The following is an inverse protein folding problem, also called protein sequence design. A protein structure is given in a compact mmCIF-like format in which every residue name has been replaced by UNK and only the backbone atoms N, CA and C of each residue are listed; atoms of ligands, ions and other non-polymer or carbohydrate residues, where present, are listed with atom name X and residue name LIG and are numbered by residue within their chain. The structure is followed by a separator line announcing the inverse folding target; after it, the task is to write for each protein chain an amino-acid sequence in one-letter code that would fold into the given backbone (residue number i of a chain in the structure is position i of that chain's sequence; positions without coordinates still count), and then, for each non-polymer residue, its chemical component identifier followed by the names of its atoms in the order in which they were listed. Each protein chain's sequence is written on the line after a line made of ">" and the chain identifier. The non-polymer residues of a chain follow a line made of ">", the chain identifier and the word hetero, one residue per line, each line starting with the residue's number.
data_IF_008835844596
#
_entry.id   IF_008835844596
#
_cell.length_a   1.000
_cell.length_b   1.000
_cell.length_c   1.000
_cell.angle_alpha   90.00
_cell.angle_beta   90.00
_cell.angle_gamma   90.00
#
_symmetry.space_group_name_H-M   'P 1'
#
loop_
_entity.id
_entity.type
_entity.pdbx_description
1 polymer ?
#
# COMPACT_ATOMS: atom_id res chain seq x y z
N UNK A 1 -11.89 -37.50 5.92
CA UNK A 1 -11.96 -35.69 5.63
C UNK A 1 -10.64 -35.41 5.96
N UNK A 2 -10.11 -35.07 7.35
CA UNK A 2 -8.60 -34.41 7.99
C UNK A 2 -7.83 -35.25 7.32
N UNK A 3 -7.40 -36.47 6.50
CA UNK A 3 -6.33 -36.92 6.24
C UNK A 3 -5.53 -36.05 4.91
N UNK A 4 -6.98 -35.75 3.92
CA UNK A 4 -6.32 -35.17 2.58
C UNK A 4 -6.84 -33.81 3.08
N UNK A 5 -7.25 -33.32 3.61
CA UNK A 5 -7.04 -31.87 4.10
C UNK A 5 -5.06 -31.43 4.57
N UNK A 6 -4.65 -32.33 5.37
CA UNK A 6 -3.23 -32.15 5.83
C UNK A 6 -2.59 -32.40 4.44
N UNK A 7 -2.51 -33.41 3.37
CA UNK A 7 -2.00 -33.87 2.71
C UNK A 7 -1.75 -32.46 1.63
N UNK A 8 -3.02 -31.82 1.59
CA UNK A 8 -3.14 -30.35 0.47
C UNK A 8 -2.61 -29.42 1.48
N UNK A 9 -2.24 -29.62 2.61
CA UNK A 9 -2.02 -28.52 3.40
C UNK A 9 -0.07 -28.66 3.12
N UNK A 10 0.13 -29.76 3.27
CA UNK A 10 1.89 -29.96 3.29
C UNK A 10 2.26 -29.99 1.66
N UNK A 11 1.18 -30.21 0.76
CA UNK A 11 1.79 -29.74 -0.65
C UNK A 11 1.40 -27.98 -0.93
N UNK A 12 0.81 -27.95 0.11
CA UNK A 12 0.53 -26.16 0.07
C UNK A 12 1.66 -25.13 0.09
N UNK A 13 1.77 -25.80 1.92
CA UNK A 13 3.28 -25.49 2.22
C UNK A 13 4.33 -25.56 1.65
N UNK A 14 5.19 -27.08 0.62
CA UNK A 14 6.24 -27.15 0.00
C UNK A 14 6.32 -26.11 -1.08
N UNK A 15 5.21 -26.49 -1.46
CA UNK A 15 4.69 -24.98 -2.43
C UNK A 15 5.87 -23.64 -2.35
N UNK A 16 4.66 -23.63 -1.21
CA UNK A 16 4.98 -21.56 -0.68
C UNK A 16 6.57 -21.71 -0.34
N UNK A 17 6.60 -22.60 0.38
CA UNK A 17 8.63 -22.66 0.74
C UNK A 17 9.55 -22.84 -0.10
N UNK A 18 8.97 -23.44 -1.51
CA UNK A 18 9.60 -23.68 -3.03
C UNK A 18 9.30 -22.22 -3.60
N UNK A 19 8.36 -21.55 -3.46
CA UNK A 19 8.29 -20.62 -4.35
C UNK A 19 8.95 -19.43 -3.75
N UNK A 20 9.49 -19.48 -2.20
CA UNK A 20 9.78 -18.28 -1.42
C UNK A 20 11.57 -18.57 -1.76
N UNK A 21 12.05 -19.81 -2.31
CA UNK A 21 12.87 -20.37 -1.88
C UNK A 21 14.09 -19.90 -3.26
N UNK A 22 12.99 -19.61 -4.17
CA UNK A 22 13.88 -18.59 -5.96
C UNK A 22 13.58 -17.14 -6.04
N UNK A 23 13.52 -16.85 -5.14
CA UNK A 23 13.52 -15.17 -4.59
C UNK A 23 14.60 -14.71 -3.94
N UNK A 24 15.47 -14.42 -4.89
CA UNK A 24 17.21 -13.63 -3.98
C UNK A 24 16.42 -12.74 -2.92
N UNK A 25 15.44 -12.29 -3.61
CA UNK A 25 15.29 -10.81 -2.91
C UNK A 25 13.71 -10.95 -2.35
N UNK A 26 14.09 -10.55 -1.03
CA UNK A 26 12.44 -10.27 -0.05
C UNK A 26 12.41 -9.07 -0.20
N UNK A 27 11.51 -8.88 -1.01
CA UNK A 27 11.20 -7.43 -1.57
C UNK A 27 10.94 -6.66 -0.10
N UNK A 28 10.20 -6.75 1.01
CA UNK A 28 9.72 -5.97 1.90
C UNK A 28 10.93 -5.75 2.93
N UNK A 29 11.52 -6.96 2.85
CA UNK A 29 12.97 -6.81 3.83
C UNK A 29 14.39 -6.18 3.55
N UNK A 30 14.47 -6.16 2.27
CA UNK A 30 15.49 -5.16 1.04
C UNK A 30 15.40 -4.30 1.49
N UNK A 31 14.11 -3.72 0.96
CA UNK A 31 13.18 -2.22 1.29
C UNK A 31 13.71 -1.99 2.62
N UNK A 32 13.42 -2.01 3.54
CA UNK A 32 13.75 -1.81 4.71
C UNK A 32 15.20 -1.42 5.29
N UNK A 33 15.89 -2.87 4.65
CA UNK A 33 17.18 -2.45 5.22
C UNK A 33 17.85 -1.60 4.26
N UNK A 34 17.51 -1.65 2.83
CA UNK A 34 17.88 -0.52 2.01
C UNK A 34 17.88 1.49 2.18
N UNK A 35 16.69 1.50 3.70
CA UNK A 35 16.09 2.54 3.92
C UNK A 35 16.56 2.74 5.29
N UNK A 36 17.37 1.27 6.06
CA UNK A 36 17.86 1.64 7.09
C UNK A 36 19.27 2.45 6.81
N UNK A 37 20.03 1.74 5.44
CA UNK A 37 21.38 1.81 5.68
C UNK A 37 21.19 3.12 5.07
N UNK A 38 20.43 4.14 4.23
CA UNK A 38 20.69 5.13 3.86
C UNK A 38 20.06 6.30 4.77
N UNK A 39 19.25 5.85 6.14
CA UNK A 39 19.25 6.88 7.04
C UNK A 39 20.32 6.95 7.63
N UNK A 40 21.30 5.70 7.87
CA UNK A 40 22.56 5.77 8.47
C UNK A 40 23.52 5.93 8.15
N UNK A 41 23.50 6.49 7.08
CA UNK A 41 24.48 6.99 5.88
C UNK A 41 24.41 8.79 5.73
N UNK A 42 22.99 8.93 6.18
CA UNK A 42 22.28 10.58 6.17
C UNK A 42 22.78 11.03 7.52
N UNK A 43 22.64 10.05 8.36
CA UNK A 43 23.15 10.61 10.39
C UNK A 43 24.73 10.67 10.05
N UNK A 44 25.70 9.58 9.40
CA UNK A 44 26.81 9.52 9.11
C UNK A 44 27.14 10.84 8.45
N UNK A 45 26.53 11.71 7.05
CA UNK A 45 27.38 12.27 6.76
C UNK A 45 26.64 13.97 6.56
N UNK A 46 25.64 13.79 8.27
CA UNK A 46 25.72 15.17 9.31
C UNK A 46 24.67 16.54 8.07
N UNK A 47 23.66 15.65 7.20
CA UNK A 47 22.30 16.15 6.87
C UNK A 47 21.86 16.26 5.83
N UNK A 48 19.98 15.96 5.69
CA UNK A 48 19.33 16.38 4.78
C UNK A 48 20.19 16.90 3.26
N UNK A 49 20.69 18.16 3.14
CA UNK A 49 21.28 18.84 2.70
C UNK A 49 22.11 17.92 1.45
N UNK A 50 22.97 17.16 1.65
CA UNK A 50 23.37 15.96 1.13
C UNK A 50 22.68 14.94 -0.06
N UNK A 51 21.75 14.65 0.35
CA UNK A 51 20.86 14.47 -0.90
C UNK A 51 19.98 14.90 -1.88
N UNK A 52 20.00 16.33 -1.84
CA UNK A 52 19.71 17.57 -2.89
C UNK A 52 20.95 17.85 -3.66
N UNK A 53 21.71 17.37 -3.14
CA UNK A 53 23.20 17.29 -4.34
C UNK A 53 23.10 16.90 -5.69
N UNK A 54 23.99 17.07 -6.62
CA UNK A 54 23.87 16.03 -7.82
C UNK A 54 24.46 15.09 -7.61
N UNK A 55 23.93 14.12 -7.81
CA UNK A 55 24.85 12.30 -7.54
C UNK A 55 26.50 12.29 -8.24
N UNK A 56 26.63 13.21 -9.60
CA UNK A 56 27.55 13.33 -10.50
C UNK A 56 28.57 14.49 -9.65
N UNK A 57 28.86 15.39 -9.61
CA UNK A 57 29.10 16.27 -8.65
C UNK A 57 29.87 16.03 -7.28
N UNK A 58 28.96 14.79 -6.20
CA UNK A 58 29.56 14.47 -5.08
C UNK A 58 30.39 13.38 -5.39
N UNK A 59 30.18 12.63 -6.44
CA UNK A 59 31.69 11.79 -6.86
C UNK A 59 32.37 12.31 -7.01
N UNK A 60 32.83 13.78 -7.81
CA UNK A 60 33.50 13.92 -8.43
C UNK A 60 33.66 14.00 -10.21
N UNK A 61 32.74 13.48 -10.94
CA UNK A 61 32.70 13.36 -12.20
C UNK A 61 32.79 13.89 -13.15
N UNK A 62 33.55 14.52 -13.67
CA UNK A 62 34.06 15.69 -14.73
C UNK A 62 32.73 16.05 -15.79
N UNK A 63 32.16 16.85 -16.00
CA UNK A 63 30.95 16.67 -17.22
C UNK A 63 31.51 16.00 -18.60
N UNK A 64 31.03 15.15 -18.69
CA UNK A 64 31.56 14.81 -20.41
C UNK A 64 30.66 15.64 -21.32
N UNK A 65 30.73 15.10 -22.39
CA UNK A 65 29.57 15.92 -23.57
C UNK A 65 29.12 14.94 -23.93
N UNK A 66 29.36 13.34 -23.23
CA UNK A 66 28.17 12.19 -23.76
C UNK A 66 27.03 11.94 -22.62
N UNK A 67 27.31 12.92 -21.25
CA UNK A 67 25.89 12.65 -20.28
C UNK A 67 25.41 13.93 -20.47
N UNK A 68 23.76 13.78 -20.77
CA UNK A 68 23.21 14.72 -20.95
C UNK A 68 22.69 15.36 -19.49
N UNK A 69 22.66 17.01 -19.61
CA UNK A 69 22.71 17.61 -18.16
C UNK A 69 21.63 17.41 -17.19
N UNK A 70 20.58 17.27 -17.85
CA UNK A 70 19.20 16.48 -16.94
C UNK A 70 19.95 15.02 -16.17
N UNK A 71 20.81 14.32 -16.24
CA UNK A 71 21.26 13.18 -15.95
C UNK A 71 22.34 13.56 -14.43
N UNK A 72 23.09 14.56 -15.23
CA UNK A 72 24.14 14.99 -14.58
C UNK A 72 23.96 15.70 -13.40
N UNK A 73 22.99 16.74 -13.65
CA UNK A 73 22.18 17.31 -12.56
C UNK A 73 21.21 16.91 -11.43
N UNK A 74 21.11 15.45 -11.82
CA UNK A 74 19.86 14.88 -11.03
C UNK A 74 20.32 14.56 -9.31
N UNK A 75 19.28 15.16 -8.60
CA UNK A 75 19.90 14.79 -7.05
C UNK A 75 19.58 13.53 -6.82
N UNK A 76 20.30 13.16 -5.44
CA UNK A 76 20.57 11.75 -5.02
C UNK A 76 19.05 11.21 -5.13
N UNK A 77 18.19 12.20 -4.23
CA UNK A 77 16.72 11.68 -3.95
C UNK A 77 16.06 10.61 -5.30
N UNK A 78 16.45 11.91 -6.48
CA UNK A 78 15.49 11.53 -7.88
C UNK A 78 15.99 10.15 -8.09
N UNK A 79 17.33 9.88 -7.89
CA UNK A 79 18.26 8.75 -7.94
C UNK A 79 17.32 7.90 -6.95
N UNK A 80 17.53 7.95 -6.05
CA UNK A 80 16.64 6.89 -4.89
C UNK A 80 15.29 6.60 -5.30
N UNK A 81 14.47 7.10 -6.05
CA UNK A 81 13.36 7.32 -6.35
C UNK A 81 13.18 6.38 -7.80
N UNK A 82 14.09 6.67 -8.47
CA UNK A 82 14.63 5.92 -10.01
C UNK A 82 14.97 4.30 -9.45
N UNK A 83 15.76 3.95 -8.25
CA UNK A 83 16.70 2.89 -8.17
C UNK A 83 15.08 2.04 -7.01
N UNK A 84 14.27 2.59 -6.54
CA UNK A 84 13.04 1.75 -5.78
C UNK A 84 12.33 1.75 -6.54
N UNK A 85 11.67 2.76 -7.80
CA UNK A 85 10.57 2.53 -8.75
C UNK A 85 11.43 0.91 -9.61
N UNK A 86 12.67 0.91 -10.02
CA UNK A 86 13.29 0.00 -10.80
C UNK A 86 13.04 -1.70 -9.95
N UNK A 87 13.43 -1.66 -8.56
CA UNK A 87 13.42 -2.79 -7.46
C UNK A 87 12.41 -3.16 -7.34
N UNK A 88 10.93 -2.06 -7.29
CA UNK A 88 9.87 -2.47 -7.00
C UNK A 88 9.12 -3.49 -8.56
N UNK A 89 9.33 -2.76 -9.87
CA UNK A 89 8.95 -3.45 -10.46
C UNK A 89 9.67 -4.72 -11.21
N UNK A 90 10.71 -4.84 -10.81
CA UNK A 90 11.49 -5.91 -10.82
C UNK A 90 11.02 -7.42 -10.19
N UNK A 91 10.59 -6.85 -8.75
CA UNK A 91 9.83 -8.13 -7.83
C UNK A 91 8.45 -8.16 -8.17
N UNK A 92 7.72 -6.91 -8.80
CA UNK A 92 6.26 -7.62 -8.79
C UNK A 92 6.76 -8.40 -9.95
N UNK A 93 6.99 -8.26 -10.76
CA UNK A 93 6.87 -9.13 -12.17
C UNK A 93 7.31 -10.36 -12.02
N UNK A 94 8.31 -10.79 -11.53
CA UNK A 94 9.17 -11.66 -11.18
C UNK A 94 8.07 -12.35 -10.15
N UNK A 95 7.55 -11.85 -8.88
CA UNK A 95 6.42 -12.40 -8.12
C UNK A 95 5.29 -12.83 -9.05
N UNK A 96 4.88 -12.14 -9.46
CA UNK A 96 3.81 -12.31 -10.54
C UNK A 96 3.78 -13.73 -11.74
N UNK A 97 5.40 -13.42 -12.14
CA UNK A 97 5.71 -14.83 -13.10
C UNK A 97 5.74 -16.35 -11.89
N UNK A 98 5.95 -16.07 -11.11
CA UNK A 98 6.23 -16.92 -10.04
C UNK A 98 4.66 -17.64 -9.54
N UNK A 99 3.91 -16.59 -9.25
CA UNK A 99 2.88 -17.06 -9.03
C UNK A 99 1.56 -17.93 -10.17
N UNK A 100 2.24 -17.65 -11.40
CA UNK A 100 1.73 -17.82 -12.97
C UNK A 100 1.87 -19.31 -13.16
N UNK A 101 3.73 -19.29 -12.49
CA UNK A 101 4.41 -20.64 -12.82
C UNK A 101 3.44 -22.07 -11.80
N UNK A 102 3.60 -21.55 -10.45
CA UNK A 102 3.08 -22.35 -9.28
C UNK A 102 1.87 -22.70 -9.41
N UNK A 103 0.68 -21.87 -10.46
CA UNK A 103 -0.64 -22.05 -10.20
C UNK A 103 -1.01 -23.27 -11.87
N UNK A 104 -0.08 -22.92 -12.94
CA UNK A 104 0.08 -23.98 -13.73
C UNK A 104 0.68 -25.60 -13.53
N UNK A 105 1.54 -25.53 -12.69
CA UNK A 105 2.05 -26.60 -12.23
C UNK A 105 0.86 -27.09 -11.51
N UNK A 106 0.16 -26.64 -10.69
CA UNK A 106 -1.42 -27.18 -10.03
C UNK A 106 -2.54 -27.48 -11.05
N UNK A 107 -2.10 -27.36 -12.22
CA UNK A 107 -3.52 -27.59 -13.54
C UNK A 107 -4.90 -26.07 -12.84
N UNK A 108 -4.54 -24.89 -12.19
CA UNK A 108 -5.51 -24.23 -12.31
C UNK A 108 -5.21 -23.20 -12.81
N UNK A 109 -6.44 -22.32 -13.02
CA UNK A 109 -6.62 -21.20 -14.06
C UNK A 109 -5.78 -20.15 -13.67
N UNK A 110 -4.46 -19.86 -14.22
CA UNK A 110 -3.60 -18.61 -13.63
C UNK A 110 -4.25 -17.23 -13.90
N UNK A 111 -5.12 -16.83 -14.73
CA UNK A 111 -6.39 -15.62 -14.82
C UNK A 111 -7.05 -15.35 -13.34
N UNK A 112 -7.68 -16.81 -12.54
CA UNK A 112 -8.16 -15.91 -11.87
C UNK A 112 -7.58 -15.37 -10.43
N UNK A 113 -6.09 -15.69 -10.20
CA UNK A 113 -5.13 -15.14 -9.51
C UNK A 113 -4.78 -13.52 -9.73
N UNK A 114 -4.87 -13.31 -11.23
CA UNK A 114 -4.61 -12.08 -11.77
C UNK A 114 -5.65 -11.30 -11.28
N UNK A 115 -7.14 -11.58 -11.28
CA UNK A 115 -7.92 -10.55 -10.82
C UNK A 115 -8.03 -10.49 -9.40
N UNK A 116 -7.38 -11.20 -8.69
CA UNK A 116 -7.18 -10.93 -6.94
C UNK A 116 -6.33 -9.32 -7.14
N UNK A 117 -5.43 -8.81 -8.14
CA UNK A 117 -5.02 -7.71 -8.30
C UNK A 117 -4.90 -6.85 -8.69
N UNK A 118 -6.52 -6.95 -9.12
CA UNK A 118 -7.37 -5.69 -9.66
C UNK A 118 -7.65 -4.75 -8.39
N UNK A 119 -8.01 -4.99 -7.48
CA UNK A 119 -8.20 -3.79 -6.74
C UNK A 119 -6.91 -2.98 -6.22
N UNK A 120 -6.24 -3.56 -6.04
CA UNK A 120 -4.76 -2.53 -5.87
C UNK A 120 -4.90 -1.64 -6.85
N UNK A 121 -4.06 -2.19 -8.43
CA UNK A 121 -4.29 -1.33 -9.76
C UNK A 121 -5.28 -0.26 -9.95
N UNK A 122 -6.85 -0.44 -9.64
CA UNK A 122 -8.34 0.56 -9.78
C UNK A 122 -7.59 1.50 -8.15
N UNK A 123 -7.25 1.19 -6.99
CA UNK A 123 -7.11 2.15 -6.10
C UNK A 123 -5.80 2.95 -6.55
N UNK A 124 -4.77 2.40 -6.99
CA UNK A 124 -3.43 2.89 -7.69
C UNK A 124 -3.99 4.12 -9.15
N UNK A 125 -4.83 3.52 -9.80
CA UNK A 125 -5.26 4.74 -10.35
C UNK A 125 -6.14 5.67 -10.32
N UNK A 126 -7.38 5.20 -9.82
CA UNK A 126 -8.50 6.00 -9.25
C UNK A 126 -7.77 7.67 -8.25
N UNK A 127 -6.71 6.90 -7.61
CA UNK A 127 -6.03 8.27 -6.74
C UNK A 127 -5.20 9.66 -7.77
N UNK A 128 -4.02 8.95 -8.66
CA UNK A 128 -4.34 10.27 -9.18
C UNK A 128 -4.76 11.01 -9.79
N UNK A 129 -5.64 9.88 -10.71
CA UNK A 129 -6.86 10.60 -11.23
C UNK A 129 -7.82 11.72 -10.67
N UNK A 130 -8.17 11.40 -9.22
CA UNK A 130 -8.36 12.33 -8.68
C UNK A 130 -7.82 13.79 -8.24
N UNK A 131 -6.84 13.66 -7.90
CA UNK A 131 -5.50 14.33 -7.96
C UNK A 131 -5.09 15.17 -8.96
N UNK A 132 -4.63 14.91 -10.44
CA UNK A 132 -5.44 15.42 -11.73
C UNK A 132 -6.57 16.03 -12.08
N UNK A 133 -7.75 15.92 -11.13
CA UNK A 133 -8.82 16.63 -11.61
C UNK A 133 -9.12 18.01 -10.79
N UNK A 134 -8.68 17.34 -9.41
CA UNK A 134 -8.46 18.45 -8.42
C UNK A 134 -7.29 19.37 -8.10
N UNK A 135 -6.53 19.96 -9.08
CA UNK A 135 -5.21 21.01 -8.34
C UNK A 135 -5.26 21.82 -7.40
N UNK A 136 -6.48 21.98 -6.89
CA UNK A 136 -6.80 22.70 -5.33
C UNK A 136 -6.37 22.01 -4.65
N UNK A 137 -6.50 20.67 -4.13
CA UNK A 137 -6.16 19.62 -3.66
C UNK A 137 -4.78 19.84 -3.43
N UNK A 138 -3.84 19.34 -4.47
CA UNK A 138 -2.46 19.19 -5.17
C UNK A 138 -1.79 20.14 -4.46
N UNK A 139 -2.43 21.52 -4.43
CA UNK A 139 -1.44 22.84 -4.21
C UNK A 139 -1.73 23.17 -2.45
N UNK A 140 -2.79 22.67 -1.85
CA UNK A 140 -3.10 23.64 -0.80
C UNK A 140 -3.02 21.95 0.53
N UNK A 141 -3.88 21.36 -0.06
CA UNK A 141 -4.22 20.64 1.10
C UNK A 141 -3.70 18.52 0.78
N UNK A 142 -2.43 18.94 0.41
CA UNK A 142 -1.73 17.39 -0.19
C UNK A 142 -1.44 16.28 1.25
N UNK A 143 -1.21 16.87 2.50
CA UNK A 143 -0.67 16.66 3.30
C UNK A 143 -1.99 15.36 3.70
N UNK A 144 -3.53 16.23 4.09
CA UNK A 144 -4.60 15.14 4.31
C UNK A 144 -4.62 13.93 3.60
N UNK A 145 -4.88 14.73 2.09
CA UNK A 145 -4.66 13.33 1.32
C UNK A 145 -4.09 12.59 1.47
N UNK A 146 -2.47 12.70 1.47
CA UNK A 146 -1.63 11.22 2.08
C UNK A 146 -2.24 10.81 2.88
N UNK A 147 -2.20 11.40 3.89
CA UNK A 147 -2.84 10.62 4.91
C UNK A 147 -4.54 9.70 4.48
N UNK A 148 -4.94 9.89 4.43
CA UNK A 148 -6.37 9.29 3.51
C UNK A 148 -5.90 8.57 3.15
N UNK A 149 -5.02 8.61 1.46
CA UNK A 149 -4.84 7.50 0.75
C UNK A 149 -3.94 6.37 1.41
N UNK A 150 -2.99 6.59 2.67
CA UNK A 150 -2.21 5.68 3.40
C UNK A 150 -2.96 5.28 4.36
N UNK A 151 -4.03 5.63 4.71
CA UNK A 151 -5.00 4.95 6.00
C UNK A 151 -5.97 3.43 4.44
N UNK A 152 -5.96 4.02 3.53
CA UNK A 152 -7.26 3.28 3.12
C UNK A 152 -6.07 1.95 1.90
N UNK A 153 -4.91 2.50 1.83
CA UNK A 153 -3.48 0.85 1.50
C UNK A 153 -3.58 0.40 2.68
N UNK A 154 -3.20 0.83 3.82
CA UNK A 154 -3.42 0.45 5.04
C UNK A 154 -4.21 -0.81 5.75
N UNK A 155 -5.47 -0.02 5.03
CA UNK A 155 -6.78 -1.17 5.73
C UNK A 155 -6.72 -2.14 4.58
N UNK A 156 -6.33 -2.07 3.35
CA UNK A 156 -6.29 -3.20 2.25
C UNK A 156 -4.95 -4.14 2.86
N UNK A 157 -4.20 -3.91 2.96
CA UNK A 157 -3.03 -4.95 3.45
C UNK A 157 -3.38 -5.49 4.79
N UNK A 158 -3.93 -4.61 5.69
CA UNK A 158 -4.61 -5.57 6.97
C UNK A 158 -5.10 -6.33 6.61
N UNK A 159 -6.33 -6.15 5.69
CA UNK A 159 -7.45 -7.23 5.26
C UNK A 159 -6.52 -8.32 4.42
N UNK A 160 -5.94 -8.32 3.95
CA UNK A 160 -4.88 -8.81 3.10
C UNK A 160 -4.19 -10.42 4.46
N UNK A 161 -3.21 -9.80 4.95
CA UNK A 161 -2.82 -10.14 6.14
C UNK A 161 -3.93 -10.70 6.73
N UNK A 162 -5.14 -10.37 7.56
CA UNK A 162 -6.25 -11.29 8.25
C UNK A 162 -6.43 -12.79 7.46
N UNK A 163 -6.93 -12.41 6.31
CA UNK A 163 -7.08 -13.41 5.36
C UNK A 163 -6.31 -14.13 5.12
N UNK A 164 -5.11 -14.51 5.24
CA UNK A 164 -3.89 -14.83 4.93
C UNK A 164 -4.20 -15.74 6.57
N UNK A 165 -3.98 -15.43 7.11
CA UNK A 165 -3.77 -15.79 8.61
C UNK A 165 -4.99 -17.12 8.86
N UNK A 166 -6.41 -16.53 8.17
CA UNK A 166 -7.75 -16.82 8.78
C UNK A 166 -7.45 -18.16 8.04
N UNK A 167 -7.20 -18.12 6.68
CA UNK A 167 -7.80 -19.11 5.87
C UNK A 167 -9.03 -18.47 5.09
N UNK A 168 -9.16 -17.71 5.49
CA UNK A 168 -10.79 -17.23 4.82
C UNK A 168 -10.68 -16.93 3.17
N UNK A 169 -11.57 -16.76 2.63
CA UNK A 169 -11.51 -16.04 1.24
C UNK A 169 -11.14 -14.59 0.85
N UNK A 170 -9.92 -14.47 -0.36
CA UNK A 170 -9.18 -13.22 -0.34
C UNK A 170 -10.50 -12.15 -0.56
N UNK A 171 -10.30 -10.92 0.18
CA UNK A 171 -10.91 -9.45 0.02
C UNK A 171 -10.90 -9.02 -1.52
N UNK A 172 -11.88 -9.07 -2.28
CA UNK A 172 -12.09 -7.96 -3.01
C UNK A 172 -12.15 -6.68 -3.33
N UNK A 173 -12.84 -6.49 -2.03
CA UNK A 173 -13.82 -5.12 -1.87
C UNK A 173 -12.86 -4.49 -0.86
N UNK A 174 -13.15 -3.05 -1.63
CA UNK A 174 -12.21 -2.18 0.07
C UNK A 174 -13.31 -0.97 -0.08
N UNK A 175 -13.85 -1.01 1.34
CA UNK A 175 -15.09 -0.12 1.33
C UNK A 175 -14.59 1.47 1.65
N UNK A 176 -13.31 1.75 2.00
CA UNK A 176 -12.75 3.28 2.15
C UNK A 176 -12.68 3.61 0.74
N UNK A 177 -12.86 2.37 -0.75
CA UNK A 177 -12.40 2.76 -1.91
C UNK A 177 -13.80 3.57 -2.52
N UNK A 178 -14.74 3.11 -2.01
CA UNK A 178 -16.38 3.96 -2.20
C UNK A 178 -16.45 5.25 -2.05
N UNK A 179 -16.16 6.07 -0.95
CA UNK A 179 -16.03 7.43 -0.92
C UNK A 179 -14.92 8.17 -1.70
N UNK A 180 -14.24 7.23 -2.18
CA UNK A 180 -13.16 7.94 -3.34
C UNK A 180 -13.60 7.92 -4.56
N UNK A 181 -14.10 6.76 -4.57
CA UNK A 181 -14.43 6.63 -6.39
C UNK A 181 -16.28 7.49 -6.27
N UNK A 182 -16.31 7.49 -5.08
CA UNK A 182 -17.99 8.80 -5.55
C UNK A 182 -17.42 10.38 -5.69
N UNK A 183 -16.00 10.22 -5.13
CA UNK A 183 -15.62 12.02 -5.02
C UNK A 183 -14.84 12.12 -6.54
N UNK A 184 -14.31 11.16 -7.21
CA UNK A 184 -14.02 10.99 -8.29
C UNK A 184 -14.88 11.41 -9.44
N UNK A 185 -16.40 10.18 -9.24
CA UNK A 185 -17.20 10.64 -10.34
C UNK A 185 -17.60 11.76 -10.31
N UNK A 186 -18.30 12.22 -9.17
CA UNK A 186 -18.51 13.57 -8.80
C UNK A 186 -17.69 15.45 -9.49
N UNK A 187 -16.51 14.86 -9.45
CA UNK A 187 -14.99 15.60 -10.08
C UNK A 187 -15.44 14.96 -11.86
N UNK A 188 -15.59 14.13 -12.16
CA UNK A 188 -15.50 13.72 -13.54
C UNK A 188 -16.63 14.08 -14.19
N UNK A 189 -18.00 14.70 -13.48
CA UNK A 189 -19.01 15.24 -14.58
C UNK A 189 -18.92 16.86 -14.93
N UNK A 190 -18.59 18.00 -14.04
CA UNK A 190 -17.55 18.85 -14.59
C UNK A 190 -16.69 19.01 -15.45
N UNK A 191 -15.86 17.86 -15.68
CA UNK A 191 -14.86 18.17 -16.22
C UNK A 191 -14.97 17.62 -17.66
N UNK A 192 -16.01 16.57 -18.03
CA UNK A 192 -16.64 16.17 -18.83
C UNK A 192 -17.79 17.04 -19.33
N UNK A 193 -18.56 18.10 -18.76
CA UNK A 193 -19.21 19.06 -19.27
C UNK A 193 -18.31 20.20 -19.70
N UNK A 194 -17.01 20.54 -18.96
CA UNK A 194 -16.41 21.37 -20.09
C UNK A 194 -15.59 21.12 -21.55
N UNK A 195 -14.70 19.62 -21.28
CA UNK A 195 -14.45 19.52 -22.17
C UNK A 195 -15.32 18.59 -23.66
N UNK A 196 -16.50 18.17 -23.34
CA UNK A 196 -17.18 17.25 -23.87
C UNK A 196 -18.73 17.74 -24.11
N UNK A 197 -19.29 18.65 -23.47
CA UNK A 197 -20.45 19.05 -23.47
C UNK A 197 -21.41 17.90 -23.08
N UNK A 198 -21.17 17.09 -22.15
CA UNK A 198 -21.80 16.04 -21.49
C UNK A 198 -21.00 15.74 -19.87
N UNK A 199 -22.24 15.85 -18.96
CA UNK A 199 -21.86 16.04 -18.01
C UNK A 199 -23.09 16.50 -17.14
N UNK A 200 -22.45 16.25 -15.68
CA UNK A 200 -23.63 16.23 -14.64
C UNK A 200 -23.29 17.26 -13.53
N UNK A 201 -23.98 18.39 -13.17
CA UNK A 201 -23.64 19.59 -12.28
C UNK A 201 -23.00 18.62 -11.15
N UNK A 202 -21.77 18.94 -10.78
CA UNK A 202 -21.50 18.66 -9.38
C UNK A 202 -21.96 18.47 -8.16
N UNK A 203 -22.22 17.33 -7.42
CA UNK A 203 -23.28 17.69 -6.69
C UNK A 203 -22.42 18.00 -5.04
N UNK A 204 -21.10 18.19 -5.51
CA UNK A 204 -20.63 18.64 -4.32
C UNK A 204 -19.75 20.22 -4.53
N UNK A 205 -20.17 20.91 -5.56
CA UNK A 205 -20.14 22.50 -5.91
C UNK A 205 -19.14 23.12 -6.11
N UNK A 206 -18.59 24.33 -5.58
CA UNK A 206 -17.40 25.10 -5.90
C UNK A 206 -16.37 24.26 -4.83
N UNK A 207 -15.09 24.46 -4.76
CA UNK A 207 -13.68 24.02 -4.09
C UNK A 207 -13.98 24.04 -2.17
N UNK A 208 -14.68 24.68 -1.80
CA UNK A 208 -14.75 24.83 -0.16
C UNK A 208 -15.54 23.24 0.13
N UNK A 209 -16.47 23.13 -0.73
CA UNK A 209 -17.04 21.73 -0.59
C UNK A 209 -16.37 20.54 -0.51
N UNK A 210 -15.90 20.51 -1.70
CA UNK A 210 -14.64 19.57 -2.07
C UNK A 210 -13.79 19.27 -1.05
N UNK A 211 -13.06 20.41 -0.30
CA UNK A 211 -11.94 20.68 0.78
C UNK A 211 -12.71 20.21 1.98
N UNK A 212 -13.95 20.20 2.00
CA UNK A 212 -15.02 19.44 3.62
C UNK A 212 -15.25 18.15 3.08
N UNK A 213 -15.32 18.05 2.12
CA UNK A 213 -15.52 16.22 1.64
C UNK A 213 -14.29 15.59 1.81
N UNK A 214 -13.40 15.52 1.47
CA UNK A 214 -11.76 15.41 1.55
C UNK A 214 -11.68 15.10 3.47
N UNK A 215 -11.71 15.87 4.18
CA UNK A 215 -12.14 16.13 5.54
C UNK A 215 -12.77 14.99 6.08
N UNK A 216 -13.80 15.00 5.71
CA UNK A 216 -15.28 13.76 6.08
C UNK A 216 -14.66 12.66 5.88
N UNK A 217 -14.02 12.23 4.56
CA UNK A 217 -13.64 10.99 4.24
C UNK A 217 -12.20 11.00 4.72
N UNK A 218 -11.59 11.74 5.00
CA UNK A 218 -10.35 11.11 5.87
C UNK A 218 -10.81 11.07 7.44
N UNK A 219 -12.00 11.42 8.04
CA UNK A 219 -12.59 11.17 9.64
C UNK A 219 -13.29 9.62 9.14
N UNK A 220 -14.26 9.36 8.01
CA UNK A 220 -14.31 8.34 7.74
C UNK A 220 -13.31 7.33 7.94
N UNK A 221 -12.17 7.15 7.13
CA UNK A 221 -10.85 6.48 7.00
C UNK A 221 -10.10 6.33 8.28
N UNK A 222 -10.35 7.28 9.06
CA UNK A 222 -9.72 7.19 10.85
C UNK A 222 -10.96 5.94 11.31
N UNK A 223 -11.98 6.15 11.26
CA UNK A 223 -12.92 5.48 12.18
C UNK A 223 -13.06 4.08 11.58
N UNK A 224 -13.19 3.81 10.17
CA UNK A 224 -12.96 2.14 9.61
C UNK A 224 -11.81 2.01 10.38
N UNK A 225 -10.99 2.58 9.95
CA UNK A 225 -9.40 1.72 10.14
C UNK A 225 -9.06 1.44 11.71
N UNK A 226 -9.49 2.44 12.48
CA UNK A 226 -9.79 2.13 13.94
C UNK A 226 -10.66 1.28 15.00
N UNK A 227 -11.44 0.58 13.96
CA UNK A 227 -12.19 -0.08 14.87
C UNK A 227 -11.88 -1.58 13.88
N UNK A 228 -11.21 -1.74 12.69
CA UNK A 228 -10.87 -2.87 12.54
C UNK A 228 -9.62 -3.40 13.21
N UNK A 229 -8.53 -2.05 13.40
CA UNK A 229 -7.45 -2.15 14.36
C UNK A 229 -7.74 -2.83 15.60
N UNK A 230 -8.94 -2.61 16.10
CA UNK A 230 -9.23 -2.78 17.53
C UNK A 230 -10.03 -3.83 17.70
N UNK A 231 -11.14 -4.40 16.50
CA UNK A 231 -11.53 -5.69 16.44
C UNK A 231 -10.20 -6.42 15.57
N UNK A 232 -9.08 -6.57 15.58
CA UNK A 232 -8.05 -7.51 15.25
C UNK A 232 -7.10 -7.93 16.35
N UNK A 233 -6.74 -6.50 16.88
CA UNK A 233 -6.33 -7.03 18.52
C UNK A 233 -6.84 -7.70 19.32
N UNK A 234 -8.46 -7.14 19.78
CA UNK A 234 -8.99 -7.85 20.23
C UNK A 234 -9.37 -9.81 20.17
N UNK A 235 -9.71 -10.00 18.87
CA UNK A 235 -9.70 -11.11 18.64
C UNK A 235 -8.82 -12.37 18.60
N UNK A 236 -7.19 -11.13 18.62
CA UNK A 236 -6.08 -12.00 18.97
C UNK A 236 -6.01 -12.01 20.20
N UNK A 237 -6.32 -11.54 21.19
CA UNK A 237 -6.34 -11.22 22.63
C UNK A 237 -6.89 -12.47 23.16
N UNK A 238 -8.21 -12.25 22.76
CA UNK A 238 -8.99 -13.55 22.89
C UNK A 238 -8.79 -14.79 22.69
N UNK A 239 -8.12 -14.78 21.50
CA UNK A 239 -7.87 -16.38 21.10
C UNK A 239 -6.73 -16.85 21.97
N UNK A 240 -5.24 -16.42 22.40
CA UNK A 240 -4.29 -16.25 23.02
C UNK A 240 -4.29 -16.39 24.64
N UNK A 241 -5.68 -16.03 24.98
CA UNK A 241 -6.12 -15.17 26.57
C UNK A 241 -5.02 -14.70 27.07
N UNK A 242 -4.56 -13.49 26.24
CA UNK A 242 -3.51 -12.22 26.89
C UNK A 242 -4.15 -10.82 26.26
N UNK A 243 -4.36 -10.35 27.55
CA UNK A 243 -4.98 -9.06 28.24
C UNK A 243 -3.50 -7.73 27.74
N UNK A 244 -3.86 -7.39 26.55
CA UNK A 244 -3.31 -6.16 25.40
C UNK A 244 -3.75 -4.82 26.00
N UNK A 245 -4.76 -4.66 25.93
CA UNK A 245 -5.32 -3.37 26.70
C UNK A 245 -6.01 -3.52 28.00
N UNK A 246 -5.97 -4.52 28.58
CA UNK A 246 -6.85 -4.68 29.79
C UNK A 246 -5.72 -5.19 30.93
N UNK A 247 -5.47 -5.06 32.60
CA UNK A 247 -4.97 -5.81 33.21
C UNK A 247 -5.64 -7.17 33.92
N UNK A 248 -5.63 -8.11 33.49
CA UNK A 248 -5.94 -9.62 34.47
C UNK A 248 -6.31 -9.45 36.00
N UNK A 249 -6.73 -9.60 36.34
CA UNK A 249 -6.81 -9.73 37.76
C UNK A 249 -7.38 -11.25 38.41
N UNK A 250 -6.17 -11.88 38.71
CA UNK A 250 -6.52 -13.78 38.85
C UNK A 250 -7.87 -13.62 39.77
N UNK A 251 -8.91 -14.45 39.23
CA UNK A 251 -10.36 -14.77 40.50
C UNK A 251 -9.86 -15.36 41.43
N UNK A 252 -9.57 -14.78 42.83
CA UNK A 252 -9.36 -15.46 43.74
C UNK A 252 -10.52 -16.26 44.74
N UNK A 253 -10.46 -17.20 44.67
CA UNK A 253 -12.07 -17.65 45.01
C UNK A 253 -11.53 -17.18 46.58
N UNK A 254 -12.89 -16.64 47.17
CA UNK A 254 -13.17 -16.49 48.42
C UNK A 254 -13.57 -17.90 48.77
N UNK A 255 -12.41 -17.92 50.12
CA UNK A 255 -12.67 -19.35 50.95
C UNK A 255 -13.90 -18.63 51.64
N UNK A 256 -15.20 -19.44 51.34
CA UNK A 256 -16.70 -18.81 52.43
C UNK A 256 -16.10 -19.23 53.70
N UNK A 257 -16.32 -18.56 54.77
CA UNK A 257 -15.62 -19.02 56.12
C UNK A 257 -16.94 -19.54 56.97
#
# INVERSE_FOLDING_TARGET
>A
GFSISLLLWRTSLSSCASCTRTNAVSGPVEGIVTLCIVYAFTGYVGGGSFWHQSMFASIGMPRFAFIPAIIYDLPWTDWYMVYGSVVLIFNTILSAMNVMAARRLRKENPITALYGLAPFFLTWTVIPIYLFLQPVILRQHLVPFVFFVGIVNAYSVGQMIVTHLTKSRFPMTNVLVLPLAFGVIDSLGPFLHDHIGVGWPSALGDGQYQIAFMFSCLGLAIGVYGSFVVDVIVTICDYLDIWCLTIKHPYVEKKEL
#
